data_IF_831577718216
#
_entry.id   IF_831577718216
#
_cell.length_a   1.000
_cell.length_b   1.000
_cell.length_c   1.000
_cell.angle_alpha   90.00
_cell.angle_beta   90.00
_cell.angle_gamma   90.00
#
_symmetry.space_group_name_H-M   'P 1'
#
loop_
_entity.id
_entity.type
_entity.pdbx_description
1 polymer ?
#
# COMPACT_ATOMS: atom_id res chain seq x y z
N UNK A 1 4.00 8.74 15.09
CA UNK A 1 3.78 9.19 13.67
C UNK A 1 2.55 8.57 13.13
N UNK A 2 1.97 9.14 12.73
CA UNK A 2 0.68 9.45 11.85
C UNK A 2 0.17 8.64 10.36
N UNK A 3 -0.07 7.57 10.21
CA UNK A 3 0.16 7.13 8.99
C UNK A 3 -1.02 6.72 8.56
N UNK A 4 -1.42 6.88 7.14
CA UNK A 4 -2.22 6.92 6.30
C UNK A 4 -2.26 5.84 5.44
N UNK A 5 -3.14 4.64 5.95
CA UNK A 5 -2.90 3.50 4.46
C UNK A 5 -3.98 3.32 3.03
N UNK A 6 -3.63 3.71 2.25
CA UNK A 6 -4.46 4.26 1.37
C UNK A 6 -4.12 2.72 0.59
N UNK A 7 -5.48 2.03 0.02
CA UNK A 7 -5.42 0.94 -1.10
C UNK A 7 -7.14 0.26 -1.04
N UNK A 8 -6.89 -1.00 -1.18
CA UNK A 8 -8.35 -1.70 -1.95
C UNK A 8 -8.78 -2.57 -0.67
N UNK A 9 -9.33 -3.30 -1.38
CA UNK A 9 -9.88 -4.43 -0.07
C UNK A 9 -9.27 -5.21 0.97
N UNK A 10 -7.84 -5.69 0.60
CA UNK A 10 -7.10 -6.03 1.83
C UNK A 10 -6.36 -5.13 2.42
N UNK A 11 -6.65 -3.72 2.53
CA UNK A 11 -6.66 -2.73 3.17
C UNK A 11 -7.21 -2.68 3.94
N UNK A 12 -9.04 -2.47 3.20
CA UNK A 12 -10.01 -2.38 4.10
C UNK A 12 -9.86 -3.79 5.21
N UNK A 13 -9.56 -4.45 4.59
CA UNK A 13 -9.60 -5.94 5.47
C UNK A 13 -11.01 -6.71 5.43
N UNK A 14 -11.23 -6.94 3.95
CA UNK A 14 -12.64 -7.64 3.67
C UNK A 14 -12.51 -8.93 3.66
N UNK A 15 -13.68 -9.92 4.51
CA UNK A 15 -13.62 -10.94 4.83
C UNK A 15 -14.48 -11.30 3.45
N UNK A 16 -13.58 -12.56 2.31
CA UNK A 16 -14.58 -13.12 1.53
C UNK A 16 -15.32 -14.24 1.54
N UNK A 17 -15.57 -14.95 3.07
CA UNK A 17 -16.63 -15.68 3.37
C UNK A 17 -17.48 -15.24 4.36
N UNK A 18 -17.48 -14.14 4.73
CA UNK A 18 -18.50 -12.99 5.53
C UNK A 18 -20.13 -12.82 4.87
N UNK A 19 -20.37 -11.96 5.18
CA UNK A 19 -21.58 -11.40 4.47
C UNK A 19 -21.05 -10.66 3.86
N UNK A 20 -21.91 -10.04 2.65
CA UNK A 20 -21.23 -8.84 1.89
C UNK A 20 -21.51 -7.42 2.17
N UNK A 21 -19.96 -7.16 2.03
CA UNK A 21 -19.10 -6.09 2.98
C UNK A 21 -18.55 -6.34 3.87
N UNK A 22 -18.75 -7.47 5.01
CA UNK A 22 -17.52 -7.53 5.76
C UNK A 22 -16.48 -7.56 5.85
N UNK A 23 -15.66 -7.26 7.37
CA UNK A 23 -14.66 -7.21 7.69
C UNK A 23 -14.21 -8.17 8.53
N UNK A 24 -12.90 -8.21 8.39
CA UNK A 24 -12.39 -9.17 9.42
C UNK A 24 -12.64 -8.32 10.93
N UNK A 25 -12.17 -8.69 12.02
CA UNK A 25 -12.26 -8.09 13.46
C UNK A 25 -10.98 -7.25 13.32
N UNK A 26 -11.03 -6.20 14.28
CA UNK A 26 -9.67 -5.51 14.26
C UNK A 26 -8.28 -6.46 15.22
N UNK A 27 -8.62 -7.26 15.60
CA UNK A 27 -7.30 -7.99 15.52
C UNK A 27 -6.85 -8.44 14.81
N UNK A 28 -7.69 -8.70 13.43
CA UNK A 28 -6.81 -9.33 12.37
C UNK A 28 -6.22 -9.23 11.14
N UNK A 29 -6.68 -7.91 11.07
CA UNK A 29 -6.65 -6.51 10.02
C UNK A 29 -5.35 -6.32 10.00
N UNK A 30 -4.29 -6.59 9.06
CA UNK A 30 -2.78 -5.60 9.21
C UNK A 30 -3.31 -3.90 9.68
N UNK A 31 -3.97 -3.23 9.25
CA UNK A 31 -3.72 -2.17 9.31
C UNK A 31 -4.06 -1.70 10.73
N UNK A 32 -4.88 -2.51 11.76
CA UNK A 32 -5.12 -2.71 13.10
C UNK A 32 -4.20 -3.34 13.93
N UNK A 33 -3.42 -4.49 13.68
CA UNK A 33 -1.63 -4.81 13.81
C UNK A 33 -1.16 -4.50 13.60
N UNK A 34 -0.75 -3.53 12.65
CA UNK A 34 0.32 -2.59 12.72
C UNK A 34 0.47 -1.42 13.15
N UNK A 35 -1.28 -0.81 13.88
CA UNK A 35 -1.77 0.17 14.63
C UNK A 35 -1.06 -0.60 16.39
N UNK A 36 -1.41 -1.51 16.58
CA UNK A 36 -1.18 -2.34 18.09
C UNK A 36 -0.11 -2.53 18.22
N UNK A 37 0.97 -2.57 17.02
CA UNK A 37 2.35 -3.43 17.71
C UNK A 37 3.52 -1.98 17.38
N UNK A 38 3.10 -1.24 16.60
CA UNK A 38 3.88 -0.22 16.72
C UNK A 38 3.51 1.07 17.36
N UNK A 39 2.27 1.15 18.05
CA UNK A 39 1.88 2.66 19.20
C UNK A 39 1.70 3.70 17.70
N UNK A 40 1.82 3.03 16.64
CA UNK A 40 1.35 4.93 15.82
C UNK A 40 -0.06 4.54 15.53
N UNK A 41 -0.57 5.80 15.07
CA UNK A 41 -1.33 5.88 14.58
C UNK A 41 -1.97 5.92 13.33
N UNK A 42 -2.33 4.83 13.16
CA UNK A 42 -2.92 4.25 11.79
C UNK A 42 -4.68 4.89 11.35
N UNK A 43 -4.41 5.28 10.03
CA UNK A 43 -5.40 5.60 9.52
C UNK A 43 -5.86 4.51 7.93
N UNK A 44 -7.21 3.80 8.67
CA UNK A 44 -7.10 2.89 7.20
C UNK A 44 -8.05 3.39 6.37
N UNK A 45 -7.55 3.85 5.20
CA UNK A 45 -8.38 4.19 4.41
C UNK A 45 -8.48 3.34 2.93
N UNK A 46 -8.46 2.12 3.16
CA UNK A 46 -8.87 1.12 2.50
C UNK A 46 -10.58 1.14 1.71
N UNK A 47 -10.62 0.27 0.64
CA UNK A 47 -12.14 0.38 0.10
C UNK A 47 -12.09 -0.83 -1.05
N UNK A 48 -13.08 -1.56 -0.69
CA UNK A 48 -13.02 -2.32 -1.65
C UNK A 48 -13.53 -1.84 -3.00
N UNK A 49 -12.53 -2.80 -4.19
CA UNK A 49 -12.54 -2.47 -5.43
C UNK A 49 -11.77 -1.18 -6.11
N UNK A 50 -10.84 -0.62 -5.27
CA UNK A 50 -10.32 0.48 -5.55
C UNK A 50 -9.42 -0.02 -6.49
N UNK A 51 -9.33 0.93 -7.76
CA UNK A 51 -8.64 0.81 -8.88
C UNK A 51 -8.24 2.01 -8.68
N UNK A 52 -6.31 2.70 -8.89
CA UNK A 52 -5.70 3.35 -8.84
C UNK A 52 -6.49 4.88 -9.10
N UNK A 53 -6.77 5.95 -8.29
CA UNK A 53 -7.75 7.00 -8.66
C UNK A 53 -7.42 7.95 -9.90
N UNK A 54 -7.76 8.25 -10.67
CA UNK A 54 -7.53 9.05 -12.00
C UNK A 54 -7.98 10.23 -11.38
N UNK A 55 -8.79 10.49 -10.00
CA UNK A 55 -9.28 11.89 -9.84
C UNK A 55 -7.86 11.91 -8.75
N UNK A 56 -7.99 13.31 -7.69
CA UNK A 56 -7.60 14.43 -6.53
C UNK A 56 -7.95 13.60 -5.36
N UNK A 57 -8.43 12.49 -5.56
CA UNK A 57 -10.00 12.06 -4.54
C UNK A 57 -8.35 11.59 -3.02
N UNK A 58 -7.48 11.25 -3.54
CA UNK A 58 -6.65 11.10 -2.18
C UNK A 58 -5.97 12.81 -1.44
N UNK A 59 -6.22 13.38 -2.02
CA UNK A 59 -5.91 15.38 -1.65
C UNK A 59 -6.73 15.34 -0.71
N UNK A 60 -7.79 15.15 -0.57
CA UNK A 60 -8.87 15.34 0.15
C UNK A 60 -8.64 14.47 1.67
N UNK A 61 -8.60 13.42 1.17
CA UNK A 61 -8.26 12.57 2.58
C UNK A 61 -6.85 12.64 3.07
N UNK A 62 -6.03 13.36 2.79
CA UNK A 62 -5.01 14.03 3.19
C UNK A 62 -5.26 15.39 3.75
N UNK A 63 -6.22 15.84 3.22
CA UNK A 63 -6.74 17.40 4.05
C UNK A 63 -7.71 17.09 4.94
N UNK A 64 -8.53 15.96 5.10
CA UNK A 64 -9.04 15.64 6.25
C UNK A 64 -8.49 14.52 7.01
N UNK A 65 -7.20 14.64 6.89
CA UNK A 65 -6.80 13.72 8.07
C UNK A 65 -4.94 14.14 8.57
N UNK A 66 -4.85 15.53 7.72
CA UNK A 66 -3.86 16.31 8.05
C UNK A 66 -3.26 16.42 9.71
N UNK A 67 -1.92 16.55 10.14
CA UNK A 67 -0.89 16.33 9.85
C UNK A 67 -0.79 14.51 9.30
N UNK A 68 -0.50 14.44 8.09
CA UNK A 68 -0.31 12.97 8.02
C UNK A 68 1.35 12.88 7.71
N UNK A 69 2.15 12.09 8.76
CA UNK A 69 3.59 12.07 8.76
C UNK A 69 4.06 10.98 7.45
N UNK A 70 3.42 9.68 7.08
CA UNK A 70 3.27 8.72 6.23
C UNK A 70 1.75 8.60 5.12
N UNK A 71 2.22 8.59 4.02
CA UNK A 71 1.10 8.24 3.08
C UNK A 71 1.47 7.10 2.58
N UNK A 72 0.95 5.98 2.65
CA UNK A 72 1.24 4.90 2.44
C UNK A 72 0.12 4.18 1.45
N UNK A 73 0.74 3.80 0.08
CA UNK A 73 -0.07 3.47 -0.92
C UNK A 73 0.03 2.00 -1.13
N UNK A 74 -0.76 0.78 -1.52
CA UNK A 74 -0.91 -0.17 -2.04
C UNK A 74 -2.76 -0.41 -2.77
N UNK A 75 -2.46 -0.39 -3.96
CA UNK A 75 -3.04 -0.24 -4.93
C UNK A 75 -2.72 -0.95 -6.40
N UNK A 76 -3.34 -1.27 -7.10
CA UNK A 76 -2.84 -2.34 -8.44
C UNK A 76 -3.61 -3.39 -8.73
N UNK A 77 -4.30 -4.10 -8.04
CA UNK A 77 -4.96 -5.30 -8.06
C UNK A 77 -6.16 -5.53 -8.69
N UNK A 78 -6.70 -4.68 -8.47
CA UNK A 78 -8.24 -4.16 -9.16
C UNK A 78 -8.11 -3.32 -10.38
N UNK A 79 -6.86 -2.86 -10.74
CA UNK A 79 -6.60 -2.52 -12.54
C UNK A 79 -5.97 -3.85 -12.93
N UNK A 80 -5.05 -4.71 -12.42
CA UNK A 80 -5.02 -5.94 -13.12
C UNK A 80 -6.30 -6.82 -13.37
N UNK A 81 -7.13 -6.73 -12.27
CA UNK A 81 -8.86 -7.28 -12.45
C UNK A 81 -9.42 -7.15 -13.21
N UNK A 82 -9.57 -5.75 -13.73
CA UNK A 82 -9.98 -5.01 -14.69
C UNK A 82 -9.30 -4.59 -16.24
N UNK A 83 -8.49 -5.82 -16.59
CA UNK A 83 -7.82 -6.33 -17.92
C UNK A 83 -6.22 -5.02 -17.98
N UNK A 84 -6.26 -4.16 -17.43
CA UNK A 84 -4.98 -3.41 -17.29
C UNK A 84 -3.36 -4.24 -17.13
N UNK A 85 -2.92 -3.74 -17.90
CA UNK A 85 -1.27 -4.67 -17.67
C UNK A 85 -0.55 -3.98 -16.82
N UNK A 86 0.17 -5.00 -16.09
CA UNK A 86 1.62 -3.62 -15.04
C UNK A 86 2.19 -2.63 -15.58
N UNK A 87 2.14 -2.18 -16.47
CA UNK A 87 3.08 -1.18 -17.61
C UNK A 87 2.04 -0.16 -16.69
N UNK A 88 0.51 -0.16 -17.78
CA UNK A 88 -0.42 0.88 -17.77
C UNK A 88 -0.80 0.69 -16.23
N UNK A 89 -1.39 -0.01 -14.69
CA UNK A 89 -1.77 0.31 -13.98
C UNK A 89 -0.32 1.55 -13.00
N UNK A 90 1.21 0.71 -13.52
CA UNK A 90 2.28 1.57 -12.62
C UNK A 90 1.82 2.82 -13.73
N UNK A 91 2.00 3.32 -14.98
CA UNK A 91 1.70 4.84 -15.39
C UNK A 91 0.68 5.33 -14.97
N UNK A 92 -0.76 4.40 -14.63
CA UNK A 92 -1.84 4.96 -13.47
C UNK A 92 -1.24 5.75 -12.06
N UNK A 93 -0.43 4.81 -11.47
CA UNK A 93 0.26 4.89 -10.24
C UNK A 93 1.51 6.29 -10.10
N UNK A 94 2.24 6.37 -11.46
CA UNK A 94 2.90 7.34 -11.45
C UNK A 94 1.66 8.83 -11.53
N UNK A 95 1.55 8.87 -11.98
CA UNK A 95 0.40 9.80 -12.47
C UNK A 95 -0.43 10.67 -11.31
N UNK A 96 -0.83 9.05 -10.64
CA UNK A 96 -1.56 9.53 -9.19
C UNK A 96 -0.64 10.07 -7.93
N UNK A 97 0.54 9.52 -7.79
CA UNK A 97 1.54 9.59 -6.94
C UNK A 97 2.23 11.19 -7.02
N UNK A 98 1.97 11.71 -8.28
CA UNK A 98 2.76 13.04 -8.97
C UNK A 98 1.83 14.15 -8.02
N UNK A 99 0.59 13.54 -8.46
CA UNK A 99 -0.71 14.72 -7.48
C UNK A 99 -0.33 14.92 -5.85
N UNK A 100 0.57 13.72 -5.13
CA UNK A 100 0.69 13.77 -3.87
C UNK A 100 1.74 14.10 -3.08
N UNK A 101 2.78 14.26 -4.63
CA UNK A 101 3.89 14.48 -3.91
C UNK A 101 4.16 15.79 -3.44
N UNK A 102 3.75 16.70 -4.34
CA UNK A 102 3.48 18.45 -3.01
C UNK A 102 2.88 18.54 -1.86
N UNK A 103 1.83 17.56 -0.99
CA UNK A 103 1.42 17.66 -0.73
C UNK A 103 2.01 16.60 0.77
N UNK A 104 2.55 15.96 0.43
CA UNK A 104 3.08 14.48 1.59
C UNK A 104 4.07 14.75 2.05
N UNK A 105 4.43 15.05 3.14
CA UNK A 105 5.76 14.67 4.17
C UNK A 105 6.88 13.37 3.43
N UNK A 106 6.16 11.80 3.13
CA UNK A 106 6.83 11.09 2.71
C UNK A 106 5.34 9.88 2.22
N UNK A 107 5.67 9.55 0.92
CA UNK A 107 5.30 8.64 0.31
C UNK A 107 5.98 7.32 0.81
N UNK A 108 5.22 6.11 0.61
CA UNK A 108 5.65 5.05 1.06
C UNK A 108 4.78 4.07 -0.61
N UNK A 109 5.76 3.77 -1.76
CA UNK A 109 4.63 2.88 -2.50
C UNK A 109 4.98 1.25 -1.79
N UNK A 110 3.97 0.64 -1.76
CA UNK A 110 4.03 -0.98 -1.60
C UNK A 110 3.31 -1.50 -2.65
N UNK A 111 4.15 -2.47 -3.17
CA UNK A 111 3.00 -3.22 -4.48
C UNK A 111 2.47 -4.42 -3.29
N UNK A 112 1.17 -4.57 -3.82
CA UNK A 112 0.38 -5.56 -3.82
C UNK A 112 1.01 -7.18 -3.71
N UNK A 113 0.95 -7.58 -2.66
CA UNK A 113 1.44 -9.46 -2.76
C UNK A 113 0.78 -10.04 -3.96
N UNK A 114 1.96 -10.67 -4.98
CA UNK A 114 1.38 -11.51 -6.05
C UNK A 114 -0.09 -12.24 -5.85
N UNK A 115 -0.70 -11.91 -7.05
CA UNK A 115 -1.98 -13.03 -6.88
C UNK A 115 -1.72 -14.80 -7.45
N UNK A 116 -2.65 -15.35 -6.71
CA UNK A 116 -2.40 -16.92 -6.84
C UNK A 116 -3.48 -17.21 -7.53
N UNK A 117 -3.28 -18.59 -8.35
CA UNK A 117 -4.59 -18.96 -8.96
C UNK A 117 -6.01 -19.43 -8.06
N UNK A 118 -6.80 -18.60 -8.18
CA UNK A 118 -8.32 -18.85 -7.71
C UNK A 118 -9.64 -18.39 -8.28
N UNK A 119 -10.64 -18.53 -7.72
CA UNK A 119 -11.79 -18.20 -8.58
C UNK A 119 -11.85 -16.74 -9.23
N UNK A 120 -11.06 -15.96 -8.48
CA UNK A 120 -10.79 -14.46 -9.14
C UNK A 120 -9.69 -14.36 -10.46
N UNK A 121 -9.24 -15.12 -10.60
CA UNK A 121 -7.34 -15.36 -11.19
C UNK A 121 -7.82 -16.48 -11.77
N UNK A 122 -8.36 -16.72 -12.82
CA UNK A 122 -8.76 -17.92 -13.79
C UNK A 122 -7.37 -18.11 -14.23
N UNK A 123 -6.30 -17.18 -14.97
CA UNK A 123 -5.41 -17.44 -15.59
C UNK A 123 -3.40 -17.26 -14.67
N UNK A 124 -2.71 -18.11 -15.63
CA UNK A 124 -1.34 -17.78 -14.98
C UNK A 124 -0.64 -16.28 -15.58
N UNK A 125 -1.10 -16.02 -16.33
CA UNK A 125 -0.61 -14.65 -17.16
C UNK A 125 -0.86 -13.56 -16.76
N UNK A 126 -2.44 -13.54 -15.41
CA UNK A 126 -3.29 -12.65 -14.26
C UNK A 126 -2.35 -12.62 -13.24
N UNK A 127 -1.56 -13.84 -12.48
CA UNK A 127 -0.94 -14.12 -11.39
C UNK A 127 0.82 -13.72 -12.19
N UNK A 128 1.14 -13.36 -13.31
CA UNK A 128 2.49 -13.35 -14.19
C UNK A 128 2.21 -11.58 -13.64
N UNK A 129 1.21 -10.69 -14.37
CA UNK A 129 0.93 -9.76 -13.87
C UNK A 129 1.06 -8.89 -12.65
N UNK A 130 0.73 -9.60 -11.87
CA UNK A 130 0.55 -9.25 -10.45
C UNK A 130 2.16 -9.23 -10.12
N UNK A 131 3.12 -10.07 -10.67
CA UNK A 131 4.63 -10.40 -9.48
C UNK A 131 5.32 -9.10 -11.07
N UNK A 132 4.82 -8.92 -11.98
CA UNK A 132 5.56 -7.92 -12.52
C UNK A 132 5.04 -6.42 -12.56
N UNK A 133 3.72 -6.46 -11.97
CA UNK A 133 3.60 -4.96 -11.14
C UNK A 133 4.09 -4.42 -9.87
N UNK A 134 4.93 -4.95 -9.32
CA UNK A 134 5.97 -5.49 -8.18
C UNK A 134 7.59 -4.70 -9.05
N UNK A 135 7.57 -5.27 -10.19
CA UNK A 135 9.25 -4.69 -10.69
C UNK A 135 8.86 -3.30 -11.45
N UNK A 136 7.19 -3.35 -12.35
CA UNK A 136 7.30 -1.90 -12.64
C UNK A 136 7.60 -0.94 -11.36
N UNK A 137 6.61 -1.15 -10.25
CA UNK A 137 6.92 -0.17 -9.56
C UNK A 137 7.91 0.19 -8.55
N UNK A 138 8.40 -0.59 -7.83
CA UNK A 138 9.82 -0.71 -7.70
C UNK A 138 10.75 0.29 -8.89
N UNK A 139 10.76 0.31 -9.95
CA UNK A 139 11.04 1.32 -11.56
C UNK A 139 10.51 2.35 -10.99
N UNK A 140 9.56 2.63 -10.57
CA UNK A 140 8.74 3.99 -10.56
C UNK A 140 9.21 4.21 -8.97
N UNK A 141 9.38 3.45 -8.26
CA UNK A 141 9.26 4.49 -7.07
C UNK A 141 11.17 4.89 -7.08
N UNK A 142 12.19 3.98 -7.96
CA UNK A 142 13.11 4.31 -8.21
C UNK A 142 13.28 6.14 -8.74
N UNK A 143 12.70 5.58 -9.91
CA UNK A 143 12.59 7.48 -10.58
C UNK A 143 11.49 8.69 -9.42
N UNK A 144 10.74 8.39 -8.93
CA UNK A 144 10.16 9.04 -8.23
C UNK A 144 10.85 9.65 -6.52
N UNK A 145 12.36 8.73 -6.54
CA UNK A 145 13.07 8.86 -5.57
C UNK A 145 12.09 8.93 -3.95
N UNK A 146 11.15 7.62 -3.90
CA UNK A 146 10.38 7.24 -2.52
C UNK A 146 10.81 5.90 -2.59
N UNK A 147 10.25 6.07 -0.82
CA UNK A 147 10.82 4.25 -0.34
C UNK A 147 9.41 3.26 -1.17
N UNK A 148 9.86 2.30 -1.41
CA UNK A 148 9.55 1.25 -1.95
C UNK A 148 9.32 -0.15 -1.00
N UNK A 149 7.93 -0.89 -0.71
CA UNK A 149 8.00 -1.68 -0.29
C UNK A 149 7.36 -2.96 -1.59
N UNK A 150 8.62 -4.33 -1.23
CA UNK A 150 8.43 -5.47 -2.25
C UNK A 150 7.79 -6.14 -1.45
N UNK A 151 6.68 -6.73 -1.61
CA UNK A 151 5.71 -7.73 -0.89
C UNK A 151 6.20 -9.11 -1.39
N UNK A 152 6.95 -9.42 -2.91
CA UNK A 152 6.87 -10.89 -3.37
C UNK A 152 7.12 -11.95 -2.82
N UNK A 153 7.86 -11.67 -2.10
CA UNK A 153 8.74 -12.72 -1.14
C UNK A 153 7.61 -13.21 0.32
N UNK A 154 7.12 -12.34 0.69
CA UNK A 154 6.18 -12.36 1.36
C UNK A 154 5.81 -13.70 1.96
N UNK A 155 4.77 -14.37 1.03
CA UNK A 155 4.49 -15.83 0.99
C UNK A 155 3.26 -15.54 1.68
N UNK A 156 2.46 -14.43 1.69
CA UNK A 156 1.20 -14.18 2.07
C UNK A 156 0.24 -15.28 1.45
N UNK A 157 -0.48 -15.46 2.32
CA UNK A 157 -1.54 -16.72 2.44
C UNK A 157 -2.48 -15.76 1.56
N UNK A 158 -3.31 -16.20 0.96
CA UNK A 158 -5.01 -16.14 0.01
C UNK A 158 -5.81 -16.87 0.19
N UNK A 159 -6.97 -16.03 -0.10
CA UNK A 159 -8.65 -16.90 0.16
C UNK A 159 -8.35 -17.74 -1.19
N UNK A 160 -9.77 -18.17 -1.42
CA UNK A 160 -9.40 -19.19 -2.52
C UNK A 160 -10.09 -19.01 -3.64
N UNK A 161 -10.28 -17.17 -3.48
CA UNK A 161 -10.35 -16.63 -4.71
C UNK A 161 -9.28 -15.67 -5.32
N UNK A 162 -7.72 -16.22 -4.67
CA UNK A 162 -6.48 -15.89 -5.08
C UNK A 162 -6.10 -14.09 -5.04
N UNK A 163 -7.20 -13.45 -4.33
CA UNK A 163 -6.83 -12.27 -4.01
C UNK A 163 -6.87 -11.62 -2.92
N UNK A 164 -7.37 -12.06 -2.11
CA UNK A 164 -7.84 -11.87 -0.81
C UNK A 164 -6.90 -12.38 0.43
N UNK A 165 -6.43 -11.35 1.15
CA UNK A 165 -5.85 -11.97 2.90
C UNK A 165 -6.40 -13.23 3.22
N UNK A 166 -6.19 -14.30 3.78
CA UNK A 166 -6.62 -14.86 4.99
C UNK A 166 -6.27 -14.31 6.25
N UNK A 167 -6.86 -14.77 7.34
CA UNK A 167 -6.68 -13.93 8.65
C UNK A 167 -5.16 -14.16 8.84
N UNK A 168 -4.09 -15.19 8.42
CA UNK A 168 -2.91 -15.53 8.61
C UNK A 168 -2.46 -14.66 7.73
N UNK A 169 -2.83 -14.32 6.47
CA UNK A 169 -2.10 -13.69 5.48
C UNK A 169 -1.85 -11.93 5.75
N UNK A 170 -3.06 -11.30 6.48
CA UNK A 170 -3.27 -10.04 7.62
C UNK A 170 -2.37 -10.23 8.51
N UNK A 171 -1.88 -11.11 9.28
CA UNK A 171 -1.01 -11.26 10.42
C UNK A 171 0.26 -11.40 9.63
N UNK A 172 0.93 -12.02 8.50
CA UNK A 172 2.20 -12.17 7.89
C UNK A 172 2.65 -10.63 7.72
N UNK A 173 1.00 -10.34 6.93
CA UNK A 173 1.67 -8.67 5.88
C UNK A 173 2.06 -8.00 7.07
N UNK A 174 0.90 -7.61 8.28
CA UNK A 174 1.68 -6.90 9.22
C UNK A 174 3.50 -6.69 9.86
N UNK A 175 3.59 -7.88 9.86
CA UNK A 175 4.73 -8.59 10.75
C UNK A 175 6.00 -7.99 9.51
N UNK A 176 5.71 -8.42 8.58
CA UNK A 176 6.73 -7.97 7.65
C UNK A 176 6.65 -6.39 7.42
N UNK A 177 5.43 -5.83 6.96
CA UNK A 177 5.61 -4.69 6.70
C UNK A 177 6.53 -3.49 7.98
N UNK A 178 6.00 -4.02 9.40
CA UNK A 178 6.50 -3.30 11.01
C UNK A 178 8.40 -3.58 10.27
N UNK A 179 9.00 -4.65 9.93
CA UNK A 179 10.31 -4.79 9.36
C UNK A 179 10.67 -3.79 8.64
N UNK A 180 9.89 -3.75 7.43
CA UNK A 180 10.33 -2.94 6.59
C UNK A 180 9.67 -1.24 7.10
N UNK A 181 8.76 -1.05 7.67
CA UNK A 181 8.74 0.53 8.55
C UNK A 181 10.16 0.88 9.21
N UNK A 182 10.55 -0.13 9.72
CA UNK A 182 11.43 0.16 11.13
C UNK A 182 12.92 0.27 9.74
N UNK A 183 13.24 -0.21 8.86
CA UNK A 183 14.32 -0.06 8.55
C UNK A 183 14.32 1.78 7.42
N UNK A 184 12.91 1.81 6.52
CA UNK A 184 12.34 3.16 6.23
C UNK A 184 12.73 4.09 7.22
N UNK A 185 11.92 4.27 8.72
CA UNK A 185 12.25 5.10 9.61
C UNK A 185 13.91 5.22 9.45
N UNK A 186 14.69 4.16 10.01
CA UNK A 186 15.86 4.61 9.83
C UNK A 186 16.82 4.92 8.96
N UNK A 187 16.47 4.73 7.98
CA UNK A 187 17.00 5.62 7.07
C UNK A 187 16.63 7.28 6.78
N UNK A 188 15.44 7.09 6.40
CA UNK A 188 14.93 9.22 6.89
C UNK A 188 15.46 10.00 8.12
N UNK A 189 15.55 9.20 9.12
CA UNK A 189 15.82 9.92 10.42
C UNK A 189 17.55 9.86 10.27
N UNK A 190 18.42 9.27 9.53
CA UNK A 190 19.70 9.78 8.94
C UNK A 190 20.06 10.35 7.86
N UNK A 191 19.32 10.47 7.02
CA UNK A 191 19.09 11.07 5.43
C UNK A 191 18.60 12.83 6.12
N UNK A 192 17.98 13.19 7.55
CA UNK A 192 17.49 13.92 7.56
C UNK A 192 18.19 14.67 8.19
N UNK A 193 19.60 13.59 9.76
CA UNK A 193 20.60 14.79 10.18
C UNK A 193 21.61 14.43 9.06
N UNK A 194 22.03 14.32 8.21
CA UNK A 194 23.24 14.53 7.38
C UNK A 194 22.71 15.96 6.23
N UNK A 195 21.34 16.57 6.43
CA UNK A 195 21.37 17.90 5.71
C UNK A 195 21.70 18.79 6.82
N UNK A 196 22.68 19.77 6.31
CA UNK A 196 23.55 21.00 6.82
C UNK A 196 22.46 22.12 7.18
N UNK A 197 21.33 22.07 6.49
CA UNK A 197 20.58 23.10 6.89
C UNK A 197 20.13 23.36 8.45
N UNK A 198 20.19 23.82 9.61
CA UNK A 198 20.21 24.33 10.39
C UNK A 198 20.18 25.94 9.96
N UNK A 199 19.36 26.69 9.38
CA UNK A 199 18.92 28.42 9.85
C UNK A 199 17.86 28.31 9.52
N UNK A 200 16.88 28.57 9.83
CA UNK A 200 15.33 28.84 9.72
C UNK A 200 15.15 30.16 8.36
N UNK A 201 14.39 29.69 7.23
CA UNK A 201 13.11 30.32 7.32
C UNK A 201 12.25 29.28 5.92
N UNK A 202 11.06 28.64 6.37
CA UNK A 202 9.95 28.69 5.59
C UNK A 202 9.22 29.37 5.63
N UNK A 203 9.31 30.74 4.89
CA UNK A 203 7.67 31.67 4.73
C UNK A 203 6.81 30.73 3.89
#
# INVERSE_FOLDING_TARGET
MRILCFGDSNTYGYHPRGFFGDRYGAGDRWVDLLAKQTGHEIINAGANGREIPRKPYALRLLTEHAPVDIFLVMLGTNDLLQGASAKEAATRMEAFLNQLLPHCMQILLAAPPPMKRGAWVPTDELVAESIHLAEEYKLLAEKLNIPFVDTREWNIELTFDGVHFTEAGHHAFADNLIDSLASICYDIKNTLRRCPYENGSCI
#
